data_IF_458241913862
#
_entry.id   IF_458241913862
#
_cell.length_a   1.000
_cell.length_b   1.000
_cell.length_c   1.000
_cell.angle_alpha   90.00
_cell.angle_beta   90.00
_cell.angle_gamma   90.00
#
_symmetry.space_group_name_H-M   'P 1'
#
loop_
_entity.id
_entity.type
_entity.pdbx_description
1 polymer ?
#
# COMPACT_ATOMS: atom_id res chain seq x y z
N UNK A 1 -9.42 -9.92 20.41
CA UNK A 1 -8.91 -10.91 21.81
C UNK A 1 -9.64 -12.44 21.76
N UNK A 2 -8.50 -13.17 22.07
CA UNK A 2 -9.10 -14.68 21.89
C UNK A 2 -7.56 -16.03 22.44
N UNK A 3 -8.37 -16.69 22.61
CA UNK A 3 -7.57 -17.64 22.94
C UNK A 3 -6.32 -18.19 21.80
N UNK A 4 -5.23 -18.68 22.25
CA UNK A 4 -3.96 -18.92 21.58
C UNK A 4 -4.04 -19.97 20.76
N UNK A 5 -3.03 -20.35 19.87
CA UNK A 5 -3.31 -21.58 19.06
C UNK A 5 -2.76 -22.54 20.21
N UNK A 6 -1.70 -22.57 21.60
CA UNK A 6 -1.79 -23.50 22.55
C UNK A 6 -2.47 -23.53 23.19
N UNK A 7 -3.65 -22.76 23.38
CA UNK A 7 -5.44 -23.14 24.30
C UNK A 7 -4.70 -22.52 25.60
N UNK A 8 -3.68 -21.97 26.10
CA UNK A 8 -2.90 -21.93 27.20
C UNK A 8 -3.36 -20.16 27.75
N UNK A 9 -3.08 -19.66 26.77
CA UNK A 9 -3.31 -17.46 26.93
C UNK A 9 -4.34 -17.03 25.66
N UNK A 10 -4.36 -15.71 26.32
CA UNK A 10 -5.33 -15.21 25.62
C UNK A 10 -4.71 -13.58 24.90
N UNK A 11 -4.75 -13.49 23.74
CA UNK A 11 -4.27 -12.58 23.84
C UNK A 11 -5.23 -12.00 22.13
N UNK A 12 -4.37 -10.84 20.95
CA UNK A 12 -5.06 -10.47 20.08
C UNK A 12 -4.73 -11.39 18.93
N UNK A 13 -4.72 -12.08 18.31
CA UNK A 13 -4.53 -13.33 17.81
C UNK A 13 -5.13 -13.16 15.82
N UNK A 14 -4.73 -13.63 14.80
CA UNK A 14 -5.34 -13.99 13.49
C UNK A 14 -4.91 -15.46 13.37
N UNK A 15 -4.56 -16.25 14.22
CA UNK A 15 -4.36 -17.76 13.59
C UNK A 15 -5.77 -18.48 12.96
N UNK A 16 -6.91 -18.08 12.97
CA UNK A 16 -8.01 -18.65 12.59
C UNK A 16 -8.79 -17.71 11.86
N UNK A 17 -9.55 -18.48 10.94
CA UNK A 17 -10.24 -18.01 9.66
C UNK A 17 -10.95 -17.27 10.02
N UNK A 18 -11.24 -16.13 9.35
CA UNK A 18 -10.52 -15.46 7.79
C UNK A 18 -9.15 -14.83 8.14
N UNK A 19 -9.07 -14.17 9.41
CA UNK A 19 -8.24 -13.54 9.53
C UNK A 19 -6.65 -14.10 9.61
N UNK A 20 -6.41 -15.42 9.28
CA UNK A 20 -5.24 -16.09 9.08
C UNK A 20 -5.13 -15.56 7.92
N UNK A 21 -5.91 -16.18 6.72
CA UNK A 21 -5.59 -15.47 5.19
C UNK A 21 -5.29 -14.68 4.74
N UNK A 22 -6.36 -13.60 5.34
CA UNK A 22 -5.99 -11.99 5.56
C UNK A 22 -4.47 -11.68 5.71
N UNK A 23 -3.98 -11.69 7.02
CA UNK A 23 -2.55 -11.78 7.27
C UNK A 23 -1.72 -12.48 6.75
N UNK A 24 -1.47 -14.00 6.11
CA UNK A 24 -0.94 -14.42 5.46
C UNK A 24 -0.95 -13.78 3.43
N UNK A 25 -1.82 -13.28 3.39
CA UNK A 25 -1.34 -12.59 1.79
C UNK A 25 -0.63 -11.28 2.35
N UNK A 26 -1.29 -10.37 2.90
CA UNK A 26 -0.28 -9.07 3.15
C UNK A 26 1.45 -9.25 3.31
N UNK A 27 0.84 -10.49 4.25
CA UNK A 27 2.83 -10.66 4.52
C UNK A 27 3.37 -11.44 3.91
N UNK A 28 2.68 -12.07 2.53
CA UNK A 28 3.49 -12.72 1.55
C UNK A 28 3.50 -11.40 0.33
N UNK A 29 2.98 -10.72 0.48
CA UNK A 29 3.11 -9.28 -0.66
C UNK A 29 3.88 -8.32 -0.28
N UNK A 30 4.29 -8.41 1.17
CA UNK A 30 5.22 -7.15 2.05
C UNK A 30 6.66 -8.20 2.30
N UNK A 31 6.44 -9.70 2.18
CA UNK A 31 7.98 -10.00 2.43
C UNK A 31 8.89 -9.80 1.89
N UNK A 32 8.97 -10.02 0.78
CA UNK A 32 9.96 -9.58 -0.67
C UNK A 32 10.37 -8.34 -0.33
N UNK A 33 9.99 -6.81 -0.09
CA UNK A 33 9.88 -5.70 0.02
C UNK A 33 10.63 -5.58 1.90
N UNK A 34 10.05 -6.18 2.38
CA UNK A 34 11.22 -6.11 3.76
C UNK A 34 12.21 -6.74 3.79
N UNK A 35 12.12 -7.78 2.48
CA UNK A 35 13.57 -8.43 2.73
C UNK A 35 14.68 -7.02 2.28
N UNK A 36 14.30 -7.37 1.02
CA UNK A 36 15.00 -6.62 0.29
C UNK A 36 15.38 -5.25 0.98
N UNK A 37 14.64 -4.29 1.10
CA UNK A 37 14.92 -3.05 2.06
C UNK A 37 15.87 -3.26 3.25
N UNK A 38 16.01 -4.59 4.19
CA UNK A 38 16.96 -4.84 5.20
C UNK A 38 18.24 -5.59 4.43
N UNK A 39 17.96 -6.48 3.62
CA UNK A 39 19.35 -6.21 2.62
C UNK A 39 20.13 -5.14 2.03
N UNK A 40 19.20 -4.34 1.46
CA UNK A 40 20.06 -3.03 1.43
C UNK A 40 20.55 -2.16 1.94
N UNK A 41 19.81 -2.36 3.40
CA UNK A 41 20.71 -1.13 4.70
C UNK A 41 21.99 -2.18 5.39
N UNK A 42 21.86 -3.74 5.17
CA UNK A 42 22.86 -4.02 5.56
C UNK A 42 24.18 -4.00 4.69
N UNK A 43 23.88 -3.96 3.23
CA UNK A 43 25.32 -3.62 2.31
C UNK A 43 25.58 -1.78 2.99
N UNK A 44 24.46 -1.06 3.22
CA UNK A 44 24.70 0.11 3.80
C UNK A 44 25.72 -0.08 5.24
N UNK A 45 25.28 -0.75 5.80
CA UNK A 45 26.50 -1.17 7.00
C UNK A 45 27.79 -1.56 6.49
N UNK A 46 27.70 -2.42 5.81
CA UNK A 46 29.19 -2.94 5.25
C UNK A 46 29.67 -2.21 4.80
N UNK A 47 29.49 -1.29 3.36
CA UNK A 47 29.80 -0.63 2.62
C UNK A 47 29.93 0.98 2.36
N UNK A 48 29.12 1.43 3.76
CA UNK A 48 28.69 2.93 3.73
C UNK A 48 27.79 3.61 2.93
N UNK A 49 27.27 2.66 1.26
CA UNK A 49 26.46 3.14 0.37
C UNK A 49 25.72 1.90 0.41
N UNK A 50 25.07 2.28 -0.57
CA UNK A 50 23.84 1.74 -1.49
C UNK A 50 22.87 1.92 -2.20
N UNK A 51 22.06 1.27 -2.56
CA UNK A 51 20.65 1.86 -2.87
C UNK A 51 19.59 2.29 -2.23
N UNK A 52 18.77 3.39 -2.33
CA UNK A 52 17.87 4.11 -1.81
C UNK A 52 16.66 4.38 -2.62
N UNK A 53 15.83 3.99 -1.20
CA UNK A 53 14.05 3.51 -1.74
C UNK A 53 13.99 5.43 -2.36
N UNK A 54 12.90 4.87 -3.29
CA UNK A 54 12.26 5.96 -4.27
C UNK A 54 11.54 7.18 -3.41
N UNK A 55 11.35 7.96 -4.29
CA UNK A 55 10.52 9.38 -3.15
C UNK A 55 9.15 9.54 -4.37
N UNK A 56 8.06 8.99 -3.54
CA UNK A 56 6.91 9.18 -3.84
C UNK A 56 6.29 10.38 -4.04
N UNK A 57 6.13 11.02 -5.29
CA UNK A 57 4.77 12.46 -5.33
C UNK A 57 3.66 12.10 -5.92
N UNK A 58 2.51 12.63 -5.60
CA UNK A 58 1.40 12.13 -5.85
C UNK A 58 1.08 13.81 -6.08
N UNK A 59 0.64 14.14 -7.02
CA UNK A 59 -0.15 15.15 -7.52
C UNK A 59 1.13 16.30 -7.23
N UNK A 60 2.15 16.18 -7.38
CA UNK A 60 3.23 17.30 -6.71
C UNK A 60 3.23 17.24 -5.45
N UNK A 61 2.65 16.70 -4.44
CA UNK A 61 3.11 16.75 -3.06
C UNK A 61 4.00 15.63 -2.91
N UNK A 62 4.87 15.80 -1.40
CA UNK A 62 5.95 14.71 -1.24
C UNK A 62 5.35 14.42 0.17
N UNK A 63 6.12 13.55 0.81
CA UNK A 63 5.56 13.43 2.26
C UNK A 63 5.44 11.63 2.76
N UNK A 64 5.83 11.02 3.68
CA UNK A 64 5.04 10.00 4.14
C UNK A 64 3.86 9.78 4.80
N UNK A 65 3.10 10.82 5.27
CA UNK A 65 1.90 10.93 5.64
C UNK A 65 0.79 10.86 4.74
N UNK A 66 -0.34 9.71 5.23
CA UNK A 66 -1.44 9.66 4.09
C UNK A 66 -2.04 11.10 3.31
N UNK A 67 -2.24 10.79 1.95
CA UNK A 67 -3.15 12.00 1.15
C UNK A 67 -4.58 11.91 1.57
N UNK A 68 -5.53 12.79 2.38
CA UNK A 68 -6.54 13.00 2.61
C UNK A 68 -7.21 13.97 1.68
N UNK A 69 -8.51 13.29 0.90
CA UNK A 69 -9.30 12.97 0.10
C UNK A 69 -10.49 13.06 -0.02
N UNK A 70 -11.59 14.33 -0.12
CA UNK A 70 -12.85 13.88 0.11
C UNK A 70 -13.67 14.27 -1.34
N UNK A 71 -14.52 13.37 -1.69
CA UNK A 71 -14.71 12.95 -3.24
C UNK A 71 -16.88 13.02 -2.81
N UNK A 72 -17.33 13.50 -3.83
CA UNK A 72 -18.74 13.18 -4.27
C UNK A 72 -18.69 11.53 -4.73
N UNK A 73 -20.10 10.91 -3.86
CA UNK A 73 -20.31 9.61 -5.13
C UNK A 73 -20.79 9.31 -5.77
N UNK A 74 -20.10 8.48 -6.54
CA UNK A 74 -20.27 8.81 -7.90
C UNK A 74 -18.93 9.62 -8.75
N UNK A 75 -18.14 10.26 -8.26
CA UNK A 75 -16.88 11.47 -9.07
C UNK A 75 -16.14 10.76 -9.24
N UNK A 76 -15.30 10.92 -10.70
CA UNK A 76 -13.97 10.37 -11.15
C UNK A 76 -12.78 10.81 -10.92
N UNK A 77 -12.11 10.29 -9.92
CA UNK A 77 -10.63 10.71 -9.43
C UNK A 77 -9.62 10.24 -10.25
N UNK A 78 -9.04 11.43 -9.98
CA UNK A 78 -6.97 11.27 -11.18
C UNK A 78 -6.36 11.64 -10.24
N UNK A 79 -5.50 10.50 -9.75
CA UNK A 79 -3.96 10.95 -9.21
C UNK A 79 -2.87 10.64 -9.99
N UNK A 80 -2.02 11.63 -10.03
CA UNK A 80 -0.59 11.61 -10.82
C UNK A 80 0.84 11.27 -10.00
N UNK A 81 1.40 10.47 -9.81
CA UNK A 81 2.52 10.01 -9.45
C UNK A 81 3.92 9.83 -10.28
N UNK A 82 3.66 10.64 -11.32
CA UNK A 82 4.83 11.47 -12.44
C UNK A 82 5.93 11.99 -11.90
N UNK A 83 6.03 12.57 -10.59
CA UNK A 83 6.80 13.42 -10.11
C UNK A 83 7.49 12.75 -9.44
N UNK A 84 7.57 11.30 -9.31
CA UNK A 84 8.40 10.49 -8.13
C UNK A 84 9.39 10.72 -8.68
N UNK A 85 10.58 10.28 -8.06
CA UNK A 85 12.41 9.97 -8.05
C UNK A 85 12.76 9.21 -7.69
N UNK A 86 13.70 8.53 -7.91
CA UNK A 86 14.38 7.83 -7.34
C UNK A 86 16.09 8.24 -7.37
N UNK A 87 16.20 8.15 -5.63
CA UNK A 87 17.27 9.14 -5.44
C UNK A 87 18.50 8.77 -6.18
N UNK A 88 19.10 7.56 -6.98
CA UNK A 88 20.21 7.23 -7.44
C UNK A 88 20.02 6.67 -8.90
N UNK A 89 18.63 7.18 -9.46
CA UNK A 89 18.38 7.29 -11.03
C UNK A 89 17.86 6.25 -11.32
N UNK A 90 17.82 5.43 -10.73
CA UNK A 90 17.17 4.24 -11.60
C UNK A 90 15.36 4.36 -11.80
N UNK A 91 15.25 3.52 -12.55
CA UNK A 91 13.83 3.06 -12.84
C UNK A 91 12.41 3.04 -12.48
N UNK A 92 11.50 3.66 -12.06
CA UNK A 92 10.32 3.44 -11.50
C UNK A 92 9.71 2.59 -11.69
N UNK A 93 8.69 1.62 -11.27
CA UNK A 93 7.69 0.81 -11.60
C UNK A 93 6.54 1.32 -10.79
N UNK A 94 5.15 1.17 -11.01
CA UNK A 94 4.34 1.61 -10.61
C UNK A 94 3.29 0.25 -10.34
N UNK A 95 2.44 0.26 -8.91
CA UNK A 95 1.57 -0.43 -8.60
C UNK A 95 0.23 0.22 -7.94
N UNK A 96 -1.06 0.51 -8.36
CA UNK A 96 -2.12 0.81 -7.61
C UNK A 96 -3.10 0.07 -7.36
N UNK A 97 -3.53 0.03 -6.29
CA UNK A 97 -4.01 -1.32 -5.25
C UNK A 97 -4.93 -0.65 -4.23
N UNK A 98 -6.01 -0.78 -4.10
CA UNK A 98 -7.19 -0.42 -2.66
C UNK A 98 -6.28 -1.74 -1.64
N UNK A 99 -6.11 -0.93 -0.74
CA UNK A 99 -6.10 -1.92 0.66
C UNK A 99 -7.30 -1.99 1.39
N UNK A 100 -7.52 -3.07 1.34
CA UNK A 100 -9.19 -4.03 1.66
C UNK A 100 -8.87 -3.94 3.36
N UNK A 101 -10.02 -3.86 3.90
CA UNK A 101 -10.40 -3.59 5.39
C UNK A 101 -11.44 -4.27 5.25
N UNK A 102 -11.48 -5.83 5.47
CA UNK A 102 -12.06 -7.09 5.87
C UNK A 102 -13.85 -5.80 6.87
N UNK A 103 -14.39 -6.24 6.44
CA UNK A 103 -15.83 -5.89 7.34
C UNK A 103 -15.46 -6.39 8.84
N UNK A 104 -15.64 -5.71 9.98
CA UNK A 104 -15.14 -5.63 11.12
C UNK A 104 -16.65 -7.70 11.67
N UNK A 105 -18.04 -7.11 11.32
CA UNK A 105 -18.98 -7.90 11.47
C UNK A 105 -18.46 -9.67 11.09
N UNK A 106 -18.11 -9.45 9.52
CA UNK A 106 -18.22 -10.86 8.93
C UNK A 106 -16.78 -11.07 8.49
N UNK A 107 -15.85 -10.05 8.08
CA UNK A 107 -14.42 -10.24 7.96
C UNK A 107 -14.91 -10.07 5.93
N UNK A 108 -15.87 -9.92 5.33
CA UNK A 108 -16.12 -9.94 4.01
C UNK A 108 -15.17 -8.54 3.22
N UNK A 109 -14.58 -9.05 2.34
CA UNK A 109 -13.44 -8.04 1.89
C UNK A 109 -14.90 -7.06 1.35
N UNK A 110 -13.79 -5.62 1.41
CA UNK A 110 -15.09 -4.26 1.11
C UNK A 110 -14.94 -4.23 -0.82
N UNK A 111 -15.79 -4.20 -1.25
CA UNK A 111 -15.91 -4.09 -2.92
C UNK A 111 -15.12 -2.92 -3.05
N UNK A 112 -13.88 -2.78 -3.72
CA UNK A 112 -12.95 -2.05 -4.03
C UNK A 112 -13.40 -1.79 -5.74
N UNK A 113 -13.08 -0.30 -5.93
CA UNK A 113 -13.28 0.42 -7.27
C UNK A 113 -12.36 -0.35 -7.92
N UNK A 114 -12.65 -0.36 -9.58
CA UNK A 114 -12.14 -0.87 -10.39
C UNK A 114 -10.86 0.66 -10.90
N UNK A 115 -9.30 0.03 -10.41
CA UNK A 115 -8.54 1.48 -11.10
C UNK A 115 -8.19 0.85 -12.71
N UNK A 116 -8.21 2.60 -13.40
CA UNK A 116 -8.06 2.19 -14.71
C UNK A 116 -6.31 2.48 -14.34
N UNK A 117 -5.51 1.77 -15.60
CA UNK A 117 -4.07 2.23 -15.73
C UNK A 117 -3.43 1.82 -14.59
N UNK A 118 -3.53 1.05 -13.53
CA UNK A 118 -3.07 0.87 -12.37
C UNK A 118 -1.74 0.13 -12.46
N UNK A 119 -1.34 0.08 -13.38
CA UNK A 119 0.87 0.24 -13.42
C UNK A 119 1.52 1.17 -13.70
N UNK A 120 0.97 2.22 -14.45
CA UNK A 120 1.01 3.37 -15.01
C UNK A 120 1.59 4.34 -13.75
N UNK A 121 2.28 5.95 -14.14
CA UNK A 121 2.35 6.85 -13.37
C UNK A 121 1.07 7.31 -12.49
N UNK A 122 0.16 6.99 -13.43
CA UNK A 122 -1.01 8.44 -13.36
C UNK A 122 -2.11 6.74 -13.36
N UNK A 123 -2.92 7.19 -12.08
CA UNK A 123 -4.15 6.02 -11.96
C UNK A 123 -5.28 7.08 -11.72
N UNK A 124 -6.42 6.30 -12.44
CA UNK A 124 -7.70 7.02 -12.53
C UNK A 124 -8.48 5.93 -12.22
N UNK A 125 -10.08 5.97 -11.15
CA UNK A 125 -11.07 5.43 -11.04
C UNK A 125 -12.43 5.90 -10.79
N UNK A 126 -13.68 5.23 -10.78
CA UNK A 126 -15.00 5.99 -10.31
C UNK A 126 -15.14 5.69 -8.69
N UNK A 127 -15.41 6.46 -8.17
CA UNK A 127 -16.04 6.91 -6.47
C UNK A 127 -17.55 5.62 -6.69
N UNK A 128 -17.53 4.28 -5.60
CA UNK A 128 -18.90 4.08 -5.67
C UNK A 128 -20.07 5.11 -5.45
N UNK A 129 -21.07 4.97 -5.53
CA UNK A 129 -22.65 5.80 -5.62
C UNK A 129 -22.88 5.65 -4.09
N UNK A 130 -22.04 4.90 -3.07
CA UNK A 130 -22.62 4.65 -2.03
C UNK A 130 -21.67 6.03 -0.99
N UNK A 131 -22.25 6.89 -0.59
CA UNK A 131 -21.99 8.02 0.63
C UNK A 131 -21.60 7.36 1.50
N UNK A 132 -20.72 7.81 2.56
CA UNK A 132 -19.89 7.65 3.88
C UNK A 132 -19.27 6.31 3.79
N UNK A 133 -18.63 5.65 2.89
CA UNK A 133 -17.62 4.70 2.50
C UNK A 133 -16.14 5.34 2.63
N UNK A 134 -15.27 4.92 3.34
CA UNK A 134 -13.88 5.15 3.23
C UNK A 134 -12.67 4.35 2.42
N UNK A 135 -12.38 4.83 1.76
CA UNK A 135 -11.33 4.16 0.31
C UNK A 135 -10.16 4.27 0.67
N UNK A 136 -8.99 3.31 0.72
CA UNK A 136 -7.30 3.18 0.95
C UNK A 136 -6.97 3.06 -0.12
N UNK A 137 -6.42 3.89 -1.01
CA UNK A 137 -5.63 3.77 -2.18
C UNK A 137 -4.13 3.62 -1.91
N UNK A 138 -2.86 2.94 -2.27
CA UNK A 138 -2.00 2.92 -2.25
C UNK A 138 -1.13 2.70 -3.53
N UNK A 139 -0.24 3.46 -3.47
CA UNK A 139 0.89 3.95 -4.40
C UNK A 139 1.71 3.48 -4.37
N UNK A 140 2.28 1.97 -4.59
CA UNK A 140 3.04 1.28 -4.84
C UNK A 140 4.13 1.66 -5.62
N UNK A 141 5.95 2.07 -5.39
CA UNK A 141 6.59 1.96 -6.30
C UNK A 141 7.94 1.40 -5.80
N UNK A 142 8.26 0.72 -7.02
CA UNK A 142 9.50 0.47 -6.68
C UNK A 142 10.79 0.90 -7.79
N UNK A 143 11.98 0.97 -7.68
CA UNK A 143 12.99 0.96 -8.29
C UNK A 143 13.41 -0.16 -8.81
N UNK A 144 14.62 -0.17 -10.28
CA UNK A 144 14.93 -1.68 -10.34
C UNK A 144 16.30 -1.87 -10.12
N UNK A 145 17.31 -1.13 -8.78
CA UNK A 145 18.32 -0.93 -8.75
C UNK A 145 18.03 -2.15 -7.74
N UNK A 146 19.75 -2.60 -7.08
CA UNK A 146 20.04 -3.31 -6.15
C UNK A 146 19.19 -3.56 -5.28
N UNK A 147 18.90 -4.80 -5.02
CA UNK A 147 17.75 -5.11 -3.88
C UNK A 147 16.43 -4.35 -4.08
N UNK A 148 16.01 -4.08 -5.43
CA UNK A 148 14.69 -3.40 -5.17
C UNK A 148 13.93 -3.37 -4.68
N UNK A 149 14.08 -1.39 -4.18
CA UNK A 149 13.92 -0.80 -2.94
C UNK A 149 11.99 -0.64 -3.77
N UNK A 150 11.52 -0.86 -2.36
CA UNK A 150 9.75 0.09 -2.27
C UNK A 150 9.82 1.31 -1.52
N UNK A 151 8.78 1.89 -2.29
CA UNK A 151 8.34 3.07 -1.70
C UNK A 151 6.69 3.38 -1.39
N UNK A 152 6.11 3.34 -0.54
CA UNK A 152 4.83 3.57 -0.65
C UNK A 152 4.07 4.87 -0.16
N UNK A 153 2.78 5.10 -0.69
CA UNK A 153 2.34 6.24 -0.29
C UNK A 153 0.67 6.01 -0.16
N UNK A 154 0.25 6.08 0.71
CA UNK A 154 -1.27 6.00 1.36
C UNK A 154 -1.89 7.22 0.27
N UNK A 155 -3.31 7.01 0.04
CA UNK A 155 -4.74 8.02 0.14
C UNK A 155 -5.71 7.68 0.57
N UNK A 156 -6.16 8.14 1.22
CA UNK A 156 -7.67 8.11 1.88
C UNK A 156 -8.76 8.79 1.95
N UNK A 157 -9.87 8.18 0.66
CA UNK A 157 -10.77 9.04 0.20
C UNK A 157 -11.63 8.35 0.98
N UNK A 158 -12.38 9.44 1.37
CA UNK A 158 -13.50 10.22 2.56
C UNK A 158 -14.71 10.28 0.95
N UNK A 159 -15.62 9.51 1.32
CA UNK A 159 -17.15 9.91 0.13
C UNK A 159 -18.14 10.45 0.52
N UNK A 160 -18.54 11.60 0.24
CA UNK A 160 -19.69 12.81 0.59
C UNK A 160 -21.30 11.63 -0.68
#
# INVERSE_FOLDING_TARGET
>A
FGISPDRETSAWTNWQEPLRSISSSYERKFYTDEFNDFAARMQWAAEGQGNRNPVVRIDGKEGLLPLEVTAPAGASLRFDASASTDPDGDSLRFDWWFQEFPSEADHSPAATPALADATSPTVTFNVPATPGQQYHLICEVHDDGPFTLPAYRRIIITVE
#
